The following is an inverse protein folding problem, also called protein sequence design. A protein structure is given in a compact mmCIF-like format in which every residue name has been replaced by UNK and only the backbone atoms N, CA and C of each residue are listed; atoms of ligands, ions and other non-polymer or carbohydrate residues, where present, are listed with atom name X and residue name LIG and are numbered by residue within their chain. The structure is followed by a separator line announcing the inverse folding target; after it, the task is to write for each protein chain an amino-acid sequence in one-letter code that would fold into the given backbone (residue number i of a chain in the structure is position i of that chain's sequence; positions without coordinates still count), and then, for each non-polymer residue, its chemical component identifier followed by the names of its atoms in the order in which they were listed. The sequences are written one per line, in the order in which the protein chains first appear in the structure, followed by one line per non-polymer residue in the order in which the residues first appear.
data_IF_008725159642
#
_entry.id   IF_008725159642
#
_cell.length_a   1.000
_cell.length_b   1.000
_cell.length_c   1.000
_cell.angle_alpha   90.00
_cell.angle_beta   90.00
_cell.angle_gamma   90.00
#
_symmetry.space_group_name_H-M   'P 1'
#
loop_
_entity.id
_entity.type
_entity.pdbx_description
1 polymer ?
#
# COMPACT_ATOMS: atom_id res chain seq x y z
N UNK A 1 -25.55 5.76 -6.99
CA UNK A 1 -24.85 6.08 -5.38
C UNK A 1 -23.35 6.90 -5.76
N UNK A 2 -23.42 8.14 -5.47
CA UNK A 2 -22.11 8.75 -5.72
C UNK A 2 -20.94 8.24 -4.73
N UNK A 3 -19.50 8.01 -5.09
CA UNK A 3 -18.59 7.46 -4.65
C UNK A 3 -17.84 9.03 -3.58
N UNK A 4 -17.22 8.54 -2.53
CA UNK A 4 -16.69 9.68 -1.46
C UNK A 4 -15.93 10.53 -2.04
N UNK A 5 -15.04 10.42 -3.17
CA UNK A 5 -14.23 11.56 -4.00
C UNK A 5 -15.03 12.67 -4.43
N UNK A 6 -16.58 12.25 -5.43
CA UNK A 6 -17.34 12.81 -5.85
C UNK A 6 -18.08 13.35 -4.72
N UNK A 7 -18.55 12.74 -3.71
CA UNK A 7 -19.29 13.62 -2.55
C UNK A 7 -18.36 14.75 -1.95
N UNK A 8 -17.09 14.47 -1.81
CA UNK A 8 -16.37 15.38 -0.92
C UNK A 8 -15.60 16.65 -2.32
N UNK A 9 -15.53 16.51 -3.43
CA UNK A 9 -15.62 17.17 -4.64
C UNK A 9 -17.14 18.23 -4.82
N UNK A 10 -18.28 17.45 -4.70
CA UNK A 10 -19.38 18.52 -4.85
C UNK A 10 -19.49 19.25 -2.95
N UNK A 11 -19.10 18.93 -2.00
CA UNK A 11 -19.00 19.55 -0.70
C UNK A 11 -18.20 20.92 -1.10
N UNK A 12 -16.46 20.55 -1.73
CA UNK A 12 -16.06 21.59 -2.04
C UNK A 12 -16.87 23.06 -2.55
N UNK A 13 -16.92 22.26 -4.32
CA UNK A 13 -17.88 23.18 -4.68
C UNK A 13 -18.64 24.09 -4.52
N UNK A 14 -19.45 23.56 -3.58
CA UNK A 14 -20.30 24.30 -2.88
C UNK A 14 -20.12 25.40 -1.65
N UNK A 15 -18.53 24.73 -1.06
CA UNK A 15 -18.09 25.32 0.22
C UNK A 15 -19.27 24.89 1.64
N UNK A 16 -19.70 23.87 1.29
CA UNK A 16 -20.64 23.18 2.29
C UNK A 16 -20.40 21.61 2.87
N UNK A 17 -19.47 21.62 3.96
CA UNK A 17 -18.61 20.42 4.94
C UNK A 17 -20.06 20.23 5.46
N UNK A 18 -20.35 19.08 5.40
CA UNK A 18 -21.42 18.21 5.80
C UNK A 18 -20.82 16.62 6.34
N UNK A 19 -19.55 17.24 7.26
CA UNK A 19 -19.14 16.20 7.76
C UNK A 19 -19.78 14.91 8.01
N UNK A 20 -20.83 14.94 8.82
CA UNK A 20 -21.12 13.44 9.11
C UNK A 20 -21.74 12.65 8.25
N UNK A 21 -22.21 13.19 6.68
CA UNK A 21 -22.97 12.54 5.64
C UNK A 21 -21.22 11.58 5.22
N UNK A 22 -20.37 13.30 4.77
CA UNK A 22 -18.55 12.06 4.53
C UNK A 22 -18.13 11.02 5.75
N UNK A 23 -18.34 11.49 6.52
CA UNK A 23 -18.45 9.85 7.70
C UNK A 23 -18.96 9.03 8.10
N UNK A 24 -19.86 8.94 6.98
CA UNK A 24 -21.07 8.06 7.04
C UNK A 24 -20.95 7.03 6.15
N UNK A 25 -20.15 8.00 5.08
CA UNK A 25 -20.31 7.25 3.32
C UNK A 25 -18.66 6.66 3.44
N UNK A 26 -17.69 7.22 4.84
CA UNK A 26 -16.36 6.73 4.31
C UNK A 26 -16.70 5.26 5.12
N UNK A 27 -16.98 5.50 6.02
CA UNK A 27 -17.31 4.14 6.97
C UNK A 27 -18.09 2.73 6.21
N UNK A 28 -19.02 3.15 5.45
CA UNK A 28 -19.57 2.21 4.21
C UNK A 28 -18.81 1.81 3.12
N UNK A 29 -17.62 2.70 2.82
CA UNK A 29 -16.63 1.75 2.24
C UNK A 29 -15.49 1.04 3.26
N UNK A 30 -14.86 1.68 3.94
CA UNK A 30 -14.30 0.69 4.92
C UNK A 30 -14.99 -0.70 5.40
N UNK A 31 -15.94 -0.59 6.06
CA UNK A 31 -17.16 -2.03 5.47
C UNK A 31 -16.93 -2.53 4.56
N UNK A 32 -16.91 -2.17 3.17
CA UNK A 32 -17.00 -3.34 2.03
C UNK A 32 -15.37 -3.60 2.07
N UNK A 33 -14.08 -3.07 2.52
CA UNK A 33 -13.43 -3.05 2.67
C UNK A 33 -13.01 -4.18 3.36
N UNK A 34 -13.55 -4.17 4.39
CA UNK A 34 -13.02 -5.44 5.57
C UNK A 34 -13.76 -6.78 4.89
N UNK A 35 -14.97 -6.62 4.05
CA UNK A 35 -15.83 -7.80 3.25
C UNK A 35 -15.09 -8.35 2.08
N UNK A 36 -14.18 -7.51 1.72
CA UNK A 36 -13.42 -7.68 0.56
C UNK A 36 -12.56 -9.05 1.45
N UNK A 37 -11.66 -8.16 2.26
CA UNK A 37 -10.53 -9.05 2.82
C UNK A 37 -10.63 -10.74 3.33
N UNK A 38 -12.19 -10.46 3.78
CA UNK A 38 -12.94 -11.68 4.48
C UNK A 38 -13.07 -12.86 3.43
N UNK A 39 -13.75 -12.25 1.98
CA UNK A 39 -13.31 -12.60 0.90
C UNK A 39 -11.98 -13.77 0.21
N UNK A 40 -11.34 -12.74 0.10
CA UNK A 40 -10.02 -13.22 -0.04
C UNK A 40 -9.47 -14.22 0.88
N UNK A 41 -9.65 -13.69 1.76
CA UNK A 41 -9.31 -14.82 2.98
C UNK A 41 -9.47 -16.03 2.60
N UNK A 42 -11.16 -15.92 2.68
CA UNK A 42 -11.58 -17.51 2.07
C UNK A 42 -11.13 -18.17 0.63
N UNK A 43 -11.62 -17.10 -0.03
CA UNK A 43 -10.62 -17.46 -1.71
C UNK A 43 -8.97 -18.27 -1.48
N UNK A 44 -8.35 -17.54 -1.23
CA UNK A 44 -7.18 -17.87 -0.41
C UNK A 44 -6.81 -19.18 -0.03
N UNK A 45 -7.41 -19.59 1.18
CA UNK A 45 -7.78 -20.86 2.12
C UNK A 45 -8.50 -22.02 1.21
N UNK A 46 -9.30 -21.73 0.35
CA UNK A 46 -9.47 -22.94 -0.42
C UNK A 46 -8.87 -22.99 -1.47
N UNK A 47 -7.66 -22.13 -2.47
CA UNK A 47 -7.12 -22.30 -3.09
C UNK A 47 -6.02 -23.25 -2.72
N UNK A 48 -5.40 -23.58 -1.46
CA UNK A 48 -4.28 -23.54 -0.37
C UNK A 48 -4.66 -25.45 -0.26
N UNK A 49 -6.13 -25.27 0.19
CA UNK A 49 -6.68 -26.71 0.72
C UNK A 49 -6.62 -27.35 -1.27
N UNK A 50 -7.31 -27.33 -1.98
CA UNK A 50 -7.58 -27.53 -3.32
C UNK A 50 -5.95 -28.27 -3.80
N UNK A 51 -4.83 -27.33 -3.61
CA UNK A 51 -3.58 -27.62 -4.13
C UNK A 51 -2.80 -28.66 -3.03
N UNK A 52 -3.02 -29.14 -1.72
CA UNK A 52 -2.90 -29.66 -0.82
C UNK A 52 -1.35 -28.81 -0.01
N UNK A 53 -0.98 -27.54 -0.17
CA UNK A 53 -0.25 -26.66 -0.05
C UNK A 53 -0.40 -26.27 1.31
N UNK A 54 0.76 -27.02 2.43
CA UNK A 54 0.54 -25.78 3.71
C UNK A 54 0.67 -24.38 3.76
N UNK A 55 -0.15 -24.15 4.78
CA UNK A 55 -0.13 -22.78 4.76
C UNK A 55 0.08 -22.58 6.60
N UNK A 56 0.17 -21.35 6.52
CA UNK A 56 0.17 -20.87 8.25
C UNK A 56 -0.67 -19.73 7.98
N UNK A 57 -1.27 -19.81 9.20
CA UNK A 57 -2.36 -18.28 9.21
C UNK A 57 -1.93 -16.84 10.04
N UNK A 58 -1.87 -15.94 8.89
CA UNK A 58 -2.03 -14.55 9.86
C UNK A 58 -2.57 -14.46 10.48
N UNK A 59 -1.89 -12.87 11.62
CA UNK A 59 -2.92 -12.48 12.34
C UNK A 59 -4.36 -12.13 11.93
N UNK A 60 -4.41 -11.26 10.29
CA UNK A 60 -5.36 -11.20 9.88
C UNK A 60 -6.12 -11.96 9.30
N UNK A 61 -5.89 -13.30 9.65
CA UNK A 61 -6.46 -14.15 8.81
C UNK A 61 -6.38 -14.91 7.53
N UNK A 62 -5.91 -14.06 6.87
CA UNK A 62 -5.23 -14.85 5.75
C UNK A 62 -4.39 -15.56 5.78
N UNK A 63 -4.18 -16.65 4.79
CA UNK A 63 -3.08 -17.91 4.96
C UNK A 63 -1.62 -17.16 4.38
N UNK A 64 -0.77 -17.75 4.91
CA UNK A 64 0.47 -17.65 4.40
C UNK A 64 0.64 -18.75 3.71
N UNK A 65 1.43 -19.01 2.40
CA UNK A 65 2.11 -19.80 2.62
C UNK A 65 3.24 -19.75 2.98
N UNK A 66 3.96 -21.28 3.25
CA UNK A 66 5.35 -22.20 4.17
C UNK A 66 6.37 -21.80 3.10
N UNK A 67 7.10 -20.79 3.86
CA UNK A 67 8.47 -20.11 2.86
C UNK A 67 8.05 -18.95 2.63
N UNK A 68 7.00 -18.10 2.55
CA UNK A 68 6.68 -16.63 2.09
C UNK A 68 7.05 -15.59 3.57
N UNK A 69 8.30 -14.85 3.47
CA UNK A 69 8.66 -14.18 4.66
C UNK A 69 7.65 -13.02 5.12
N UNK A 70 6.08 -12.61 4.26
CA UNK A 70 5.13 -11.91 4.48
C UNK A 70 4.31 -12.36 3.97
N UNK A 71 2.68 -11.66 4.30
CA UNK A 71 1.73 -11.72 4.47
C UNK A 71 1.39 -10.78 2.91
N UNK A 72 1.09 -11.70 1.99
CA UNK A 72 -0.02 -11.20 0.94
C UNK A 72 -0.78 -10.30 0.64
N UNK A 73 -1.86 -10.46 1.89
CA UNK A 73 -2.52 -9.67 2.57
C UNK A 73 -2.51 -8.03 2.99
N UNK A 74 -1.62 -8.57 4.17
CA UNK A 74 -1.56 -7.01 5.13
C UNK A 74 -0.22 -6.79 5.17
N UNK A 75 0.90 -7.66 4.42
CA UNK A 75 2.41 -7.05 4.25
C UNK A 75 2.98 -7.13 5.81
N UNK A 76 1.96 -8.12 6.91
CA UNK A 76 2.86 -8.62 8.03
C UNK A 76 4.25 -10.04 8.12
N UNK A 77 4.93 -9.38 8.66
CA UNK A 77 6.11 -10.42 8.40
C UNK A 77 5.35 -12.31 9.04
N UNK A 78 5.65 -12.77 8.35
CA UNK A 78 4.95 -14.02 8.26
C UNK A 78 5.46 -14.72 9.86
N UNK A 79 4.82 -15.54 10.85
CA UNK A 79 5.31 -15.78 12.33
C UNK A 79 6.62 -16.96 12.50
N UNK A 80 6.62 -17.44 11.15
CA UNK A 80 7.15 -18.71 11.69
C UNK A 80 8.55 -18.14 10.60
N UNK A 81 9.04 -16.93 9.56
CA UNK A 81 9.79 -16.23 8.93
C UNK A 81 10.43 -14.79 9.24
N UNK A 82 11.16 -15.00 10.63
CA UNK A 82 11.99 -13.90 11.00
C UNK A 82 12.59 -12.75 9.92
N UNK A 83 12.32 -11.77 10.09
CA UNK A 83 12.73 -10.11 9.42
C UNK A 83 14.41 -10.53 9.71
N UNK A 84 14.45 -10.56 8.11
CA UNK A 84 16.44 -10.95 8.05
C UNK A 84 17.17 -9.46 8.58
N UNK A 85 16.12 -8.39 7.87
CA UNK A 85 16.77 -7.30 8.27
C UNK A 85 15.58 -5.77 8.34
N UNK A 86 15.61 -4.64 8.83
CA UNK A 86 15.03 -3.79 9.34
C UNK A 86 15.49 -2.40 8.28
N UNK A 87 14.32 -1.51 8.15
CA UNK A 87 14.72 -0.30 7.08
C UNK A 87 15.38 0.42 8.07
N UNK A 88 16.51 1.22 7.77
CA UNK A 88 16.89 2.27 8.58
C UNK A 88 16.23 3.71 8.89
N UNK A 89 15.26 3.74 7.48
CA UNK A 89 14.63 5.33 7.68
C UNK A 89 13.58 4.94 8.59
N UNK A 90 12.35 3.94 8.23
CA UNK A 90 11.55 3.44 8.85
C UNK A 90 11.01 2.86 9.77
N UNK A 91 11.89 1.91 10.15
CA UNK A 91 12.17 0.15 11.00
C UNK A 91 11.48 -0.59 10.59
N UNK A 92 10.98 -0.73 9.26
CA UNK A 92 10.11 -1.64 9.01
C UNK A 92 10.88 -2.86 8.76
N UNK A 93 10.61 -4.15 9.21
CA UNK A 93 10.72 -5.52 8.29
C UNK A 93 11.09 -5.99 7.22
N UNK A 94 11.74 -6.32 6.74
CA UNK A 94 12.81 -6.60 5.48
C UNK A 94 12.92 -7.83 5.13
N UNK A 95 12.90 -8.38 4.11
CA UNK A 95 13.33 -9.70 3.66
C UNK A 95 15.54 -9.28 3.67
N UNK A 96 15.80 -10.27 3.53
CA UNK A 96 17.39 -10.28 3.18
C UNK A 96 17.81 -9.50 2.29
N UNK A 97 17.25 -9.58 0.74
CA UNK A 97 17.24 -9.29 -0.47
C UNK A 97 16.00 -8.26 -0.68
N UNK A 98 15.88 -7.34 0.49
CA UNK A 98 15.18 -6.28 -0.42
C UNK A 98 16.44 -5.00 -0.97
N UNK A 99 16.00 -4.74 -2.16
CA UNK A 99 16.76 -3.29 -2.49
C UNK A 99 15.86 -2.04 -1.89
N UNK A 100 14.46 -2.12 -1.77
CA UNK A 100 13.46 -1.00 -1.63
C UNK A 100 12.41 -1.64 -0.36
N UNK A 101 12.28 -0.74 0.82
CA UNK A 101 11.22 -0.68 1.85
C UNK A 101 9.96 -0.97 1.11
N UNK A 102 9.12 -1.68 0.81
CA UNK A 102 7.61 -1.69 0.75
C UNK A 102 6.43 -1.04 1.45
N UNK A 103 7.25 -0.19 2.21
CA UNK A 103 6.60 1.09 3.61
C UNK A 103 6.24 2.25 2.56
N UNK A 104 7.70 2.83 2.92
CA UNK A 104 8.40 4.01 3.11
C UNK A 104 8.99 4.57 1.73
N UNK A 105 9.61 3.64 0.84
CA UNK A 105 10.35 3.19 -0.66
C UNK A 105 11.54 3.98 -0.51
N UNK A 106 12.17 4.22 0.71
CA UNK A 106 13.40 3.89 0.39
C UNK A 106 14.31 2.86 0.14
N UNK A 107 15.74 2.87 -0.68
CA UNK A 107 16.46 1.78 -0.82
C UNK A 107 17.76 0.93 0.14
N UNK A 108 17.37 0.10 0.42
CA UNK A 108 17.96 -0.39 1.74
C UNK A 108 19.34 -1.44 1.13
N UNK A 109 19.60 -2.09 -0.15
CA UNK A 109 20.77 -2.08 -0.92
C UNK A 109 21.41 -1.30 -1.54
N UNK A 110 22.39 -0.80 -0.78
CA UNK A 110 23.28 0.22 -1.00
C UNK A 110 24.48 -0.27 -1.01
N UNK A 111 24.72 -1.38 -2.14
CA UNK A 111 26.45 -1.89 -2.20
C UNK A 111 26.13 -2.16 -4.25
N UNK A 112 26.72 -0.83 -4.42
CA UNK A 112 27.41 -0.88 -5.99
C UNK A 112 26.57 -1.70 -7.16
N UNK A 113 25.60 -0.91 -7.48
CA UNK A 113 24.92 -0.97 -8.77
C UNK A 113 25.66 0.57 -9.11
N UNK A 114 27.16 0.74 -10.03
CA UNK A 114 27.71 1.49 -10.68
C UNK A 114 27.18 1.80 -11.76
N UNK A 115 26.03 2.74 -11.84
CA UNK A 115 25.12 3.54 -12.86
C UNK A 115 25.98 3.59 -14.14
N UNK A 116 25.71 2.73 -15.23
CA UNK A 116 26.20 2.94 -16.23
C UNK A 116 25.38 4.21 -17.02
N UNK A 117 26.04 5.84 -16.97
CA UNK A 117 25.70 7.00 -17.28
C UNK A 117 24.60 6.89 -18.68
N UNK A 118 23.32 6.95 -18.44
CA UNK A 118 22.94 6.86 -19.87
C UNK A 118 21.22 6.50 -19.38
N UNK A 119 20.68 7.07 -18.41
CA UNK A 119 19.42 7.05 -18.57
C UNK A 119 18.59 8.69 -18.76
N UNK A 120 19.17 9.27 -19.29
CA UNK A 120 18.06 10.30 -19.21
C UNK A 120 17.04 10.72 -20.51
N UNK A 121 16.47 9.37 -20.53
CA UNK A 121 14.94 9.64 -21.50
C UNK A 121 13.59 8.96 -20.82
N UNK A 122 13.82 9.62 -19.74
CA UNK A 122 12.69 9.69 -18.93
C UNK A 122 11.45 10.78 -19.28
N UNK A 123 10.78 10.64 -19.81
CA UNK A 123 10.08 11.65 -20.81
C UNK A 123 9.01 12.21 -19.37
N UNK A 124 9.83 12.56 -18.48
CA UNK A 124 9.25 13.74 -17.23
C UNK A 124 9.33 14.57 -17.42
N UNK A 125 8.86 15.69 -18.12
CA UNK A 125 9.15 16.69 -18.58
C UNK A 125 8.82 17.84 -16.95
N UNK A 126 9.84 18.54 -16.21
CA UNK A 126 9.44 18.87 -14.77
C UNK A 126 8.52 20.37 -14.73
N UNK A 127 7.28 19.94 -14.08
CA UNK A 127 6.65 21.11 -14.21
C UNK A 127 6.86 22.13 -14.01
N UNK A 128 6.49 23.40 -15.25
CA UNK A 128 6.99 24.77 -15.39
C UNK A 128 6.00 25.17 -13.49
N UNK A 129 7.23 26.05 -13.02
CA UNK A 129 6.84 26.90 -11.94
C UNK A 129 5.61 27.74 -12.25
N UNK A 130 4.88 26.74 -11.12
CA UNK A 130 3.44 27.73 -10.93
C UNK A 130 3.38 29.32 -11.20
N UNK A 131 3.69 29.86 -11.25
CA UNK A 131 3.90 31.67 -10.93
C UNK A 131 2.42 32.02 -11.12
N UNK A 132 2.11 32.04 -9.78
CA UNK A 132 0.77 32.30 -9.04
C UNK A 132 0.71 34.04 -9.53
N UNK A 133 -0.50 34.51 -9.24
CA UNK A 133 -0.59 35.34 -9.52
C UNK A 133 0.27 36.27 -8.79
N UNK A 134 0.62 37.74 -9.02
CA UNK A 134 1.16 38.78 -7.91
C UNK A 134 -0.03 39.44 -7.79
N UNK A 135 -0.34 39.24 -6.24
CA UNK A 135 -1.06 40.05 -5.68
C UNK A 135 -0.36 41.54 -5.86
N UNK A 136 -1.39 42.69 -6.17
CA UNK A 136 -1.08 43.53 -5.91
C UNK A 136 -2.12 44.47 -5.97
N UNK A 137 -2.01 45.18 -4.74
CA UNK A 137 -2.77 46.12 -4.19
C UNK A 137 -4.64 46.32 -3.58
#
# INVERSE_FOLDING_TARGET
MRDVGGLAVEMARRSDWRYPLLHSRCAEVLALEERIHELDAIIAAGAMVARGVPAVECQCGAPILRGAHFCSHCGRPAPETAPVTSCSHCGQPLPAEANFCSVCGNAIAAEAFEGEAGLDDTMIEPLPPLDGPRETA
#
